data_IF_594585141152
#
_entry.id   IF_594585141152
#
_cell.length_a   1.000
_cell.length_b   1.000
_cell.length_c   1.000
_cell.angle_alpha   90.00
_cell.angle_beta   90.00
_cell.angle_gamma   90.00
#
_symmetry.space_group_name_H-M   'P 1'
#
loop_
_entity.id
_entity.type
_entity.pdbx_description
1 polymer ?
2 non-polymer ?
3 water ?
#
# COMPACT_ATOMS: atom_id res chain seq x y z
N UNK A 7 5.45 -9.68 -26.16
CA UNK A 7 6.15 -9.46 -24.87
C UNK A 7 6.45 -10.77 -24.15
N UNK A 8 7.52 -10.76 -23.37
CA UNK A 8 7.75 -11.81 -22.40
C UNK A 8 7.31 -11.29 -21.06
N UNK A 9 7.04 -12.22 -20.15
CA UNK A 9 6.63 -11.88 -18.79
C UNK A 9 7.80 -11.31 -18.03
N UNK A 10 7.57 -10.21 -17.32
CA UNK A 10 8.64 -9.61 -16.53
C UNK A 10 8.10 -9.25 -15.16
N UNK A 11 9.02 -9.02 -14.24
CA UNK A 11 8.72 -8.45 -12.93
C UNK A 11 9.28 -7.05 -12.88
N UNK A 12 8.48 -6.09 -12.37
CA UNK A 12 9.00 -4.75 -12.08
C UNK A 12 9.00 -4.54 -10.57
N UNK A 13 10.18 -4.67 -9.98
CA UNK A 13 10.36 -4.41 -8.56
C UNK A 13 10.46 -2.94 -8.33
N UNK A 14 9.75 -2.42 -7.34
CA UNK A 14 9.76 -0.97 -7.11
C UNK A 14 9.64 -0.64 -5.64
N UNK A 15 9.91 0.62 -5.31
CA UNK A 15 9.80 1.10 -3.94
C UNK A 15 9.74 2.62 -3.94
N UNK A 16 8.87 3.17 -3.10
CA UNK A 16 8.84 4.66 -2.89
C UNK A 16 9.51 5.02 -1.59
N UNK A 17 10.22 6.15 -1.57
CA UNK A 17 10.47 6.87 -0.33
C UNK A 17 9.51 8.04 -0.34
N UNK A 18 8.87 8.32 0.79
CA UNK A 18 7.88 9.41 0.82
C UNK A 18 8.18 10.34 1.97
N UNK A 19 7.43 11.42 2.02
CA UNK A 19 7.59 12.44 3.05
C UNK A 19 6.66 12.23 4.25
N UNK A 20 5.98 11.10 4.28
CA UNK A 20 5.12 10.80 5.43
C UNK A 20 4.37 9.51 5.26
N UNK A 21 3.67 9.12 6.32
CA UNK A 21 3.05 7.81 6.38
C UNK A 21 1.76 7.67 5.59
N UNK A 22 1.10 8.79 5.30
CA UNK A 22 -0.25 8.71 4.73
C UNK A 22 -0.13 8.68 3.21
N UNK A 23 -0.60 7.58 2.57
CA UNK A 23 -0.38 7.46 1.11
C UNK A 23 -1.09 8.50 0.27
N UNK A 24 -2.13 9.13 0.79
CA UNK A 24 -2.82 10.19 0.06
C UNK A 24 -2.31 11.57 0.45
N UNK A 25 -2.17 11.78 1.76
CA UNK A 25 -2.04 13.12 2.31
C UNK A 25 -0.59 13.51 2.49
N UNK A 26 0.31 12.55 2.44
CA UNK A 26 1.74 12.88 2.37
C UNK A 26 2.19 12.70 0.95
N UNK A 27 3.31 13.31 0.60
CA UNK A 27 3.73 13.37 -0.80
C UNK A 27 4.92 12.44 -1.00
N UNK A 28 5.05 11.87 -2.21
CA UNK A 28 6.20 10.99 -2.49
C UNK A 28 7.49 11.82 -2.62
N UNK A 29 8.65 11.19 -2.40
CA UNK A 29 9.95 11.88 -2.52
C UNK A 29 10.74 11.25 -3.64
N UNK A 30 10.78 9.91 -3.67
CA UNK A 30 11.62 9.20 -4.63
C UNK A 30 10.94 7.87 -5.02
N UNK A 31 11.08 7.49 -6.28
CA UNK A 31 10.64 6.21 -6.78
C UNK A 31 11.85 5.49 -7.33
N UNK A 32 11.99 4.19 -7.05
CA UNK A 32 13.07 3.38 -7.61
C UNK A 32 12.48 2.11 -8.13
N UNK A 33 12.99 1.62 -9.27
CA UNK A 33 12.47 0.39 -9.84
C UNK A 33 13.51 -0.26 -10.72
N UNK A 34 13.37 -1.55 -10.92
CA UNK A 34 14.16 -2.24 -11.93
C UNK A 34 13.38 -3.45 -12.41
N UNK A 35 13.54 -3.77 -13.70
CA UNK A 35 12.82 -4.89 -14.34
C UNK A 35 13.69 -6.15 -14.41
N UNK A 36 13.08 -7.30 -14.12
CA UNK A 36 13.76 -8.58 -14.27
C UNK A 36 12.96 -9.48 -15.20
N UNK A 37 13.62 -10.51 -15.72
CA UNK A 37 12.88 -11.56 -16.39
C UNK A 37 12.12 -12.47 -15.41
N UNK A 38 11.47 -13.49 -15.96
CA UNK A 38 10.63 -14.35 -15.12
C UNK A 38 11.42 -15.15 -14.08
N UNK A 39 12.76 -15.15 -14.19
CA UNK A 39 13.63 -15.88 -13.27
C UNK A 39 14.43 -14.95 -12.34
N UNK A 40 14.04 -13.66 -12.36
CA UNK A 40 14.64 -12.61 -11.47
C UNK A 40 16.04 -12.16 -11.90
N UNK A 41 16.41 -12.47 -13.15
CA UNK A 41 17.62 -11.86 -13.77
C UNK A 41 17.33 -10.43 -14.17
N UNK A 42 18.18 -9.50 -13.72
CA UNK A 42 17.98 -8.09 -14.07
C UNK A 42 18.14 -7.88 -15.56
N UNK A 43 17.12 -7.31 -16.18
CA UNK A 43 17.19 -7.04 -17.63
C UNK A 43 17.07 -5.59 -17.97
N UNK A 44 16.65 -4.77 -17.01
CA UNK A 44 16.50 -3.34 -17.24
C UNK A 44 17.57 -2.53 -16.55
N UNK A 45 17.55 -1.20 -16.77
CA UNK A 45 18.41 -0.28 -16.06
C UNK A 45 17.72 0.23 -14.80
N UNK A 46 18.48 0.61 -13.76
CA UNK A 46 17.81 1.19 -12.59
C UNK A 46 17.06 2.43 -13.00
N UNK A 47 15.82 2.55 -12.52
CA UNK A 47 14.99 3.73 -12.76
C UNK A 47 14.80 4.40 -11.43
N UNK A 48 15.42 5.56 -11.25
CA UNK A 48 15.38 6.25 -9.95
C UNK A 48 15.11 7.70 -10.23
N UNK A 49 14.06 8.24 -9.64
CA UNK A 49 13.82 9.64 -9.83
C UNK A 49 13.01 10.25 -8.71
N UNK A 50 13.03 11.58 -8.65
CA UNK A 50 12.42 12.32 -7.55
C UNK A 50 11.17 13.06 -7.95
N UNK A 51 10.39 13.44 -6.92
CA UNK A 51 9.17 14.20 -7.12
C UNK A 51 9.31 15.53 -6.39
N UNK A 52 9.23 16.63 -7.11
CA UNK A 52 9.16 17.96 -6.45
C UNK A 52 7.89 18.08 -5.64
N UNK A 53 7.99 18.42 -4.35
CA UNK A 53 6.74 18.67 -3.59
C UNK A 53 6.22 20.08 -3.83
N UNK A 54 4.90 20.20 -3.96
CA UNK A 54 4.28 21.53 -4.16
C UNK A 54 4.38 22.35 -2.88
N UNK A 55 4.17 23.67 -2.99
CA UNK A 55 4.39 24.55 -1.87
C UNK A 55 3.23 24.66 -0.89
N UNK A 56 2.30 23.70 -0.92
CA UNK A 56 1.19 23.64 0.03
C UNK A 56 1.43 22.53 1.04
N UNK A 57 2.68 22.12 1.16
CA UNK A 57 2.97 20.92 1.95
C UNK A 57 4.29 21.03 2.71
N UNK A 58 4.29 20.55 3.96
CA UNK A 58 5.55 20.30 4.69
C UNK A 58 5.67 18.81 5.04
N UNK A 59 6.86 18.24 4.83
CA UNK A 59 7.03 16.82 5.07
C UNK A 59 6.96 16.51 6.56
N UNK A 60 6.55 15.30 6.90
CA UNK A 60 6.69 14.81 8.31
C UNK A 60 8.17 14.71 8.65
N UNK A 61 8.62 15.41 9.73
CA UNK A 61 10.04 15.35 10.09
C UNK A 61 10.54 13.93 10.29
N UNK A 62 9.71 13.07 10.91
CA UNK A 62 10.05 11.67 11.12
C UNK A 62 10.43 10.93 9.85
N UNK A 63 9.69 11.18 8.76
CA UNK A 63 9.96 10.52 7.49
C UNK A 63 11.32 10.93 6.95
N UNK A 64 11.63 12.22 7.05
CA UNK A 64 12.90 12.71 6.53
C UNK A 64 14.08 12.11 7.31
N UNK A 65 13.88 11.91 8.62
CA UNK A 65 14.91 11.27 9.45
C UNK A 65 15.16 9.84 9.03
N UNK A 66 14.11 9.17 8.54
CA UNK A 66 14.23 7.79 8.03
C UNK A 66 14.91 7.75 6.65
N UNK A 67 14.46 8.60 5.73
CA UNK A 67 14.90 8.52 4.33
C UNK A 67 16.20 9.25 4.05
N UNK A 68 16.45 10.33 4.79
CA UNK A 68 17.60 11.20 4.54
C UNK A 68 17.38 12.10 3.34
N UNK A 69 16.15 12.11 2.81
CA UNK A 69 15.85 12.94 1.63
C UNK A 69 15.12 14.18 2.10
N UNK A 70 15.76 15.33 1.94
CA UNK A 70 15.17 16.60 2.36
C UNK A 70 14.19 17.08 1.27
N UNK A 71 13.22 17.93 1.65
CA UNK A 71 12.38 18.59 0.63
C UNK A 71 13.21 19.41 -0.35
N UNK A 72 14.30 20.03 0.11
CA UNK A 72 15.17 20.76 -0.81
C UNK A 72 15.73 19.85 -1.90
N UNK A 73 16.15 18.64 -1.52
CA UNK A 73 16.75 17.73 -2.49
C UNK A 73 15.72 17.25 -3.51
N UNK A 74 14.52 16.87 -3.04
CA UNK A 74 13.48 16.38 -3.96
C UNK A 74 13.05 17.51 -4.90
N UNK A 75 12.96 18.72 -4.36
CA UNK A 75 12.62 19.86 -5.19
C UNK A 75 13.67 20.12 -6.27
N UNK A 76 14.95 20.07 -5.91
CA UNK A 76 16.03 20.40 -6.87
C UNK A 76 16.25 19.30 -7.89
N UNK A 77 16.06 18.05 -7.46
CA UNK A 77 16.34 16.88 -8.31
C UNK A 77 15.10 16.32 -8.98
N UNK A 78 13.92 16.77 -8.57
CA UNK A 78 12.72 16.10 -9.02
C UNK A 78 12.08 16.77 -10.21
N UNK A 79 11.04 16.15 -10.72
CA UNK A 79 10.15 16.81 -11.65
C UNK A 79 8.80 16.95 -10.96
N UNK A 80 7.90 17.72 -11.54
CA UNK A 80 6.62 17.89 -10.89
C UNK A 80 5.87 16.56 -10.82
N UNK A 81 4.85 16.52 -9.98
CA UNK A 81 4.18 15.24 -9.72
C UNK A 81 3.51 14.71 -10.99
N UNK A 82 3.06 15.61 -11.86
CA UNK A 82 2.54 15.18 -13.14
C UNK A 82 3.56 14.36 -13.96
N UNK A 83 4.79 14.84 -14.02
CA UNK A 83 5.84 14.17 -14.80
C UNK A 83 6.31 12.90 -14.09
N UNK A 84 6.36 12.94 -12.77
CA UNK A 84 6.66 11.79 -11.90
C UNK A 84 5.63 10.68 -12.18
N UNK A 85 4.35 11.05 -12.17
CA UNK A 85 3.29 10.11 -12.45
C UNK A 85 3.42 9.50 -13.83
N UNK A 86 3.76 10.34 -14.82
CA UNK A 86 3.92 9.87 -16.19
C UNK A 86 4.97 8.78 -16.33
N UNK A 87 6.12 9.00 -15.68
CA UNK A 87 7.21 8.04 -15.74
C UNK A 87 6.81 6.72 -15.09
N UNK A 88 6.16 6.78 -13.93
CA UNK A 88 5.76 5.56 -13.23
C UNK A 88 4.69 4.82 -14.06
N UNK A 89 3.70 5.57 -14.55
CA UNK A 89 2.65 4.96 -15.40
C UNK A 89 3.23 4.25 -16.65
N UNK A 90 4.25 4.85 -17.26
CA UNK A 90 4.90 4.24 -18.42
C UNK A 90 5.60 2.92 -18.05
N UNK A 91 6.20 2.85 -16.86
CA UNK A 91 6.83 1.60 -16.43
C UNK A 91 5.79 0.55 -16.10
N UNK A 92 4.72 0.97 -15.43
CA UNK A 92 3.73 0.05 -14.88
C UNK A 92 2.81 -0.53 -15.92
N UNK A 93 2.70 0.15 -17.08
CA UNK A 93 1.78 -0.31 -18.10
C UNK A 93 2.46 -1.05 -19.25
N UNK A 94 3.74 -1.37 -19.10
CA UNK A 94 4.36 -2.30 -20.04
C UNK A 94 3.62 -3.66 -19.93
N UNK A 95 3.17 -4.21 -21.07
CA UNK A 95 2.44 -5.49 -21.05
C UNK A 95 3.19 -6.63 -20.37
N UNK A 96 2.41 -7.51 -19.77
CA UNK A 96 2.90 -8.72 -19.09
C UNK A 96 3.86 -8.44 -17.95
N UNK A 97 3.63 -7.33 -17.24
CA UNK A 97 4.42 -6.97 -16.05
C UNK A 97 3.71 -7.38 -14.79
N UNK A 98 4.43 -8.08 -13.92
CA UNK A 98 4.03 -8.28 -12.54
C UNK A 98 4.73 -7.19 -11.70
N UNK A 99 3.95 -6.24 -11.21
CA UNK A 99 4.46 -5.08 -10.45
C UNK A 99 4.50 -5.51 -9.00
N UNK A 100 5.67 -5.51 -8.39
CA UNK A 100 5.74 -5.99 -6.99
C UNK A 100 6.74 -5.22 -6.14
N UNK A 101 6.65 -5.40 -4.83
CA UNK A 101 7.57 -4.72 -3.93
C UNK A 101 7.54 -5.43 -2.60
N UNK A 102 7.81 -4.68 -1.55
CA UNK A 102 7.80 -5.26 -0.21
C UNK A 102 6.95 -4.33 0.65
N UNK A 103 5.75 -4.80 1.01
CA UNK A 103 4.69 -4.01 1.63
C UNK A 103 3.97 -3.09 0.63
N UNK A 104 4.06 -3.39 -0.65
CA UNK A 104 3.42 -2.52 -1.62
C UNK A 104 1.89 -2.61 -1.58
N UNK A 105 1.34 -3.76 -1.22
CA UNK A 105 -0.13 -3.86 -1.26
C UNK A 105 -0.81 -2.86 -0.31
N UNK A 106 -0.23 -2.70 0.87
CA UNK A 106 -0.81 -1.80 1.87
C UNK A 106 -0.25 -0.37 1.79
N UNK A 107 0.95 -0.21 1.23
CA UNK A 107 1.55 1.13 1.18
C UNK A 107 1.82 1.62 -0.26
N UNK A 108 2.88 1.14 -0.89
CA UNK A 108 3.27 1.70 -2.21
C UNK A 108 2.14 1.76 -3.24
N UNK A 109 1.35 0.70 -3.33
CA UNK A 109 0.27 0.66 -4.32
C UNK A 109 -0.77 1.75 -4.03
N UNK A 110 -0.94 2.09 -2.75
CA UNK A 110 -1.84 3.17 -2.34
C UNK A 110 -1.23 4.53 -2.70
N UNK A 111 0.08 4.62 -2.58
CA UNK A 111 0.78 5.84 -3.08
C UNK A 111 0.54 5.96 -4.59
N UNK A 112 0.76 4.88 -5.34
CA UNK A 112 0.55 4.90 -6.80
C UNK A 112 -0.89 5.31 -7.18
N UNK A 113 -1.88 4.66 -6.55
CA UNK A 113 -3.30 5.00 -6.80
C UNK A 113 -3.55 6.47 -6.60
N UNK A 114 -3.02 7.02 -5.52
CA UNK A 114 -3.23 8.44 -5.23
C UNK A 114 -2.47 9.37 -6.16
N UNK A 115 -1.24 9.03 -6.52
CA UNK A 115 -0.53 9.85 -7.52
C UNK A 115 -1.29 9.85 -8.87
N UNK A 116 -1.80 8.68 -9.27
CA UNK A 116 -2.55 8.56 -10.55
C UNK A 116 -3.84 9.34 -10.45
N UNK A 117 -4.54 9.17 -9.33
CA UNK A 117 -5.76 9.94 -9.03
C UNK A 117 -5.56 11.47 -9.15
N UNK A 118 -4.53 12.00 -8.51
CA UNK A 118 -4.31 13.46 -8.50
C UNK A 118 -3.91 13.98 -9.85
N UNK A 119 -3.30 13.11 -10.67
CA UNK A 119 -2.72 13.58 -11.94
C UNK A 119 -3.40 13.05 -13.18
N UNK A 120 -4.67 12.66 -13.01
CA UNK A 120 -5.56 12.33 -14.12
C UNK A 120 -5.23 11.06 -14.90
N UNK A 121 -4.57 10.12 -14.22
CA UNK A 121 -4.46 8.72 -14.69
C UNK A 121 -5.50 7.83 -14.03
N UNK A 122 -5.89 6.77 -14.72
CA UNK A 122 -6.70 5.73 -14.08
C UNK A 122 -5.93 5.15 -12.89
N UNK A 123 -6.53 5.18 -11.68
CA UNK A 123 -5.82 4.66 -10.50
C UNK A 123 -5.68 3.16 -10.41
N UNK A 124 -6.38 2.44 -11.29
CA UNK A 124 -6.56 0.99 -11.13
C UNK A 124 -6.10 0.14 -12.32
N UNK A 125 -6.30 0.64 -13.54
CA UNK A 125 -6.14 -0.19 -14.74
C UNK A 125 -4.74 -0.79 -14.91
N UNK A 126 -3.72 -0.04 -14.47
CA UNK A 126 -2.32 -0.44 -14.65
C UNK A 126 -2.04 -1.82 -14.11
N UNK A 127 -2.74 -2.20 -13.06
CA UNK A 127 -2.44 -3.45 -12.33
C UNK A 127 -2.96 -4.71 -12.98
N UNK A 128 -3.83 -4.58 -13.98
CA UNK A 128 -4.48 -5.76 -14.56
C UNK A 128 -4.52 -5.77 -16.06
N UNK A 129 -4.50 -4.57 -16.68
CA UNK A 129 -4.59 -4.51 -18.16
C UNK A 129 -3.32 -5.07 -18.80
N UNK A 130 -3.46 -5.60 -20.02
CA UNK A 130 -2.33 -6.12 -20.83
C UNK A 130 -1.61 -7.26 -20.09
N UNK A 131 -2.39 -8.10 -19.40
CA UNK A 131 -1.90 -9.28 -18.69
C UNK A 131 -1.02 -8.92 -17.49
N UNK A 132 -1.18 -7.72 -16.96
CA UNK A 132 -0.39 -7.31 -15.81
C UNK A 132 -0.95 -7.89 -14.52
N UNK A 133 -0.12 -7.85 -13.49
CA UNK A 133 -0.52 -8.28 -12.15
C UNK A 133 0.29 -7.55 -11.10
N UNK A 134 -0.05 -7.80 -9.83
CA UNK A 134 0.80 -7.33 -8.75
C UNK A 134 1.09 -8.47 -7.79
N UNK A 135 2.13 -8.29 -7.00
CA UNK A 135 2.45 -9.24 -5.95
C UNK A 135 3.16 -8.46 -4.87
N UNK A 136 3.42 -9.09 -3.73
CA UNK A 136 4.01 -8.37 -2.57
C UNK A 136 4.81 -9.40 -1.78
N UNK A 137 6.13 -9.21 -1.66
CA UNK A 137 6.97 -10.19 -0.98
C UNK A 137 6.79 -10.21 0.53
N UNK A 138 6.16 -9.18 1.09
CA UNK A 138 5.93 -9.18 2.54
C UNK A 138 5.06 -10.34 2.99
N UNK A 139 3.91 -10.55 2.34
CA UNK A 139 3.07 -11.67 2.80
C UNK A 139 3.66 -13.02 2.37
N UNK A 140 4.51 -13.03 1.33
CA UNK A 140 5.27 -14.27 0.98
C UNK A 140 6.19 -14.64 2.16
N UNK A 141 6.93 -13.66 2.71
CA UNK A 141 7.83 -13.95 3.84
C UNK A 141 7.04 -14.40 5.04
N UNK A 142 5.92 -13.70 5.31
CA UNK A 142 5.07 -14.10 6.42
C UNK A 142 4.53 -15.50 6.25
N UNK A 143 4.09 -15.83 5.04
CA UNK A 143 3.60 -17.21 4.76
C UNK A 143 4.70 -18.24 4.94
N UNK A 144 5.91 -17.93 4.49
CA UNK A 144 7.03 -18.86 4.72
C UNK A 144 7.28 -19.14 6.21
N UNK A 145 7.33 -18.08 7.01
CA UNK A 145 7.54 -18.26 8.44
C UNK A 145 6.49 -19.15 9.07
N UNK A 146 5.24 -18.92 8.70
CA UNK A 146 4.12 -19.61 9.34
C UNK A 146 4.04 -21.03 8.84
N UNK A 147 4.21 -21.21 7.53
CA UNK A 147 3.82 -22.47 6.90
C UNK A 147 4.99 -23.36 6.52
N UNK A 148 6.12 -22.75 6.16
CA UNK A 148 7.26 -23.51 5.64
C UNK A 148 8.57 -22.84 6.06
N UNK A 149 8.86 -22.80 7.38
CA UNK A 149 9.98 -21.95 7.88
C UNK A 149 11.37 -22.56 7.64
N UNK A 150 11.42 -23.79 7.15
CA UNK A 150 12.73 -24.50 6.95
C UNK A 150 13.67 -23.77 5.97
N UNK A 151 14.93 -23.60 6.40
CA UNK A 151 15.97 -23.12 5.51
C UNK A 151 16.17 -21.61 5.50
N UNK A 152 15.25 -20.87 6.15
CA UNK A 152 15.40 -19.42 6.30
C UNK A 152 15.60 -19.04 7.77
N UNK A 153 16.47 -18.06 8.03
CA UNK A 153 16.68 -17.58 9.39
C UNK A 153 15.63 -16.57 9.68
N UNK A 154 14.94 -16.71 10.81
CA UNK A 154 13.84 -15.79 11.14
C UNK A 154 14.16 -14.90 12.36
N UNK A 155 14.51 -13.62 12.12
CA UNK A 155 14.97 -12.77 13.23
C UNK A 155 13.83 -12.34 14.14
N UNK A 156 14.15 -12.09 15.42
CA UNK A 156 13.19 -11.53 16.36
C UNK A 156 13.46 -10.06 16.48
N UNK A 157 12.40 -9.26 16.66
CA UNK A 157 12.60 -7.85 16.99
C UNK A 157 12.86 -7.68 18.51
N UNK A 158 13.00 -6.42 18.95
CA UNK A 158 13.35 -6.13 20.34
C UNK A 158 12.24 -6.55 21.30
N UNK A 159 11.06 -6.85 20.77
CA UNK A 159 9.92 -7.28 21.61
C UNK A 159 9.80 -8.79 21.77
N UNK A 160 10.60 -9.53 21.01
CA UNK A 160 10.60 -10.97 21.12
C UNK A 160 9.67 -11.63 20.12
N UNK A 161 9.24 -10.85 19.11
CA UNK A 161 8.29 -11.32 18.09
C UNK A 161 9.04 -11.47 16.78
N UNK A 162 8.59 -12.37 15.91
CA UNK A 162 9.28 -12.49 14.62
C UNK A 162 9.16 -11.19 13.88
N UNK A 163 10.26 -10.75 13.26
CA UNK A 163 10.28 -9.50 12.51
C UNK A 163 10.25 -9.75 11.01
N UNK A 164 9.46 -8.95 10.30
CA UNK A 164 9.40 -9.03 8.84
C UNK A 164 9.84 -7.72 8.20
N UNK A 165 10.52 -6.89 8.97
CA UNK A 165 11.21 -5.75 8.35
C UNK A 165 12.27 -6.24 7.37
N UNK A 166 12.26 -5.63 6.19
CA UNK A 166 13.12 -6.08 5.12
C UNK A 166 14.57 -6.10 5.58
N UNK A 167 15.00 -5.03 6.23
CA UNK A 167 16.40 -4.91 6.71
C UNK A 167 16.80 -5.99 7.71
N UNK A 168 15.84 -6.43 8.52
CA UNK A 168 16.12 -7.50 9.46
C UNK A 168 16.25 -8.85 8.76
N UNK A 169 15.41 -9.09 7.76
CA UNK A 169 15.43 -10.38 7.06
C UNK A 169 16.68 -10.50 6.19
N UNK A 170 17.10 -9.40 5.56
CA UNK A 170 18.33 -9.46 4.76
C UNK A 170 19.54 -9.70 5.66
N UNK A 171 19.67 -8.91 6.74
CA UNK A 171 20.75 -9.11 7.72
C UNK A 171 20.80 -10.54 8.24
N UNK A 172 19.64 -11.09 8.61
CA UNK A 172 19.59 -12.41 9.22
C UNK A 172 19.93 -13.52 8.24
N UNK A 173 19.83 -13.22 6.96
CA UNK A 173 20.05 -14.23 5.92
C UNK A 173 21.24 -13.96 5.02
N UNK A 174 22.11 -13.03 5.45
CA UNK A 174 23.42 -12.80 4.77
C UNK A 174 23.32 -12.05 3.46
N UNK A 175 22.21 -11.35 3.25
CA UNK A 175 22.02 -10.55 2.04
C UNK A 175 22.51 -9.11 2.22
N UNK A 176 23.46 -8.70 1.40
CA UNK A 176 23.98 -7.33 1.43
C UNK A 176 22.87 -6.31 1.19
N UNK A 177 22.77 -5.32 2.08
CA UNK A 177 21.69 -4.35 2.05
C UNK A 177 22.12 -3.00 2.64
N UNK A 182 22.54 2.04 -3.48
CA UNK A 182 22.21 3.23 -2.66
C UNK A 182 20.71 3.53 -2.73
N UNK A 183 20.29 4.34 -3.68
CA UNK A 183 18.85 4.58 -3.87
C UNK A 183 18.16 3.26 -4.23
N UNK A 184 18.95 2.30 -4.73
CA UNK A 184 18.39 1.04 -5.21
C UNK A 184 18.41 -0.05 -4.15
N UNK A 185 18.91 0.28 -2.97
CA UNK A 185 19.11 -0.70 -1.90
C UNK A 185 17.88 -1.56 -1.66
N UNK A 186 16.73 -0.91 -1.46
CA UNK A 186 15.52 -1.63 -1.08
C UNK A 186 14.99 -2.50 -2.20
N UNK A 187 15.06 -1.98 -3.42
CA UNK A 187 14.67 -2.77 -4.58
C UNK A 187 15.54 -4.00 -4.73
N UNK A 188 16.87 -3.85 -4.68
CA UNK A 188 17.74 -5.01 -4.83
C UNK A 188 17.52 -5.99 -3.66
N UNK A 189 17.26 -5.47 -2.46
CA UNK A 189 17.00 -6.35 -1.30
C UNK A 189 15.74 -7.18 -1.52
N UNK A 190 14.72 -6.56 -2.14
CA UNK A 190 13.47 -7.24 -2.41
C UNK A 190 13.68 -8.37 -3.43
N UNK A 191 14.47 -8.10 -4.48
CA UNK A 191 14.82 -9.13 -5.50
C UNK A 191 15.53 -10.28 -4.79
N UNK A 192 16.45 -9.93 -3.90
CA UNK A 192 17.19 -10.94 -3.12
C UNK A 192 16.26 -11.82 -2.29
N UNK A 193 15.23 -11.23 -1.68
CA UNK A 193 14.22 -12.00 -0.91
C UNK A 193 13.39 -12.93 -1.75
N UNK A 194 12.99 -12.47 -2.95
CA UNK A 194 12.31 -13.33 -3.87
C UNK A 194 13.15 -14.53 -4.23
N UNK A 195 14.42 -14.30 -4.55
CA UNK A 195 15.32 -15.42 -4.94
C UNK A 195 15.48 -16.39 -3.78
N UNK A 196 15.56 -15.83 -2.58
CA UNK A 196 15.68 -16.63 -1.33
C UNK A 196 14.52 -17.61 -1.17
N UNK A 197 13.30 -17.11 -1.24
CA UNK A 197 12.15 -18.00 -1.11
C UNK A 197 12.03 -18.97 -2.28
N UNK A 198 12.28 -18.50 -3.51
CA UNK A 198 12.16 -19.37 -4.70
C UNK A 198 13.12 -20.56 -4.55
N UNK A 199 14.29 -20.29 -3.98
CA UNK A 199 15.33 -21.34 -3.83
C UNK A 199 15.01 -22.29 -2.68
N UNK A 200 14.60 -21.73 -1.55
CA UNK A 200 14.52 -22.53 -0.31
C UNK A 200 13.13 -23.14 -0.10
N UNK A 201 12.10 -22.51 -0.68
CA UNK A 201 10.77 -23.09 -0.60
C UNK A 201 10.08 -23.06 -1.97
N UNK A 202 10.61 -23.83 -2.94
CA UNK A 202 10.21 -23.66 -4.34
C UNK A 202 8.72 -23.90 -4.58
N UNK A 203 8.17 -24.95 -3.98
CA UNK A 203 6.75 -25.24 -4.23
C UNK A 203 5.84 -24.18 -3.64
N UNK A 204 6.15 -23.72 -2.42
CA UNK A 204 5.33 -22.68 -1.81
C UNK A 204 5.42 -21.39 -2.63
N UNK A 205 6.62 -21.06 -3.09
CA UNK A 205 6.82 -19.85 -3.93
C UNK A 205 5.93 -19.92 -5.18
N UNK A 206 5.95 -21.06 -5.87
CA UNK A 206 5.15 -21.27 -7.08
C UNK A 206 3.67 -21.16 -6.75
N UNK A 207 3.26 -21.78 -5.66
CA UNK A 207 1.87 -21.73 -5.21
C UNK A 207 1.44 -20.26 -4.95
N UNK A 208 2.24 -19.53 -4.19
CA UNK A 208 1.87 -18.16 -3.85
C UNK A 208 1.84 -17.26 -5.10
N UNK A 209 2.83 -17.44 -5.98
CA UNK A 209 2.86 -16.66 -7.23
C UNK A 209 1.59 -16.94 -8.06
N UNK A 210 1.28 -18.22 -8.27
CA UNK A 210 0.09 -18.59 -9.05
C UNK A 210 -1.20 -18.02 -8.44
N UNK A 211 -1.28 -18.02 -7.11
CA UNK A 211 -2.51 -17.60 -6.44
C UNK A 211 -2.58 -16.11 -6.17
N UNK A 212 -1.69 -15.35 -6.80
CA UNK A 212 -1.88 -13.88 -6.86
C UNK A 212 -3.12 -13.54 -7.70
N UNK A 213 -3.55 -14.48 -8.55
CA UNK A 213 -4.64 -14.28 -9.49
C UNK A 213 -5.97 -14.49 -8.76
N UNK A 214 -6.87 -13.53 -8.87
CA UNK A 214 -8.15 -13.59 -8.11
C UNK A 214 -9.02 -14.78 -8.48
N UNK A 215 -8.93 -15.27 -9.71
CA UNK A 215 -9.72 -16.45 -10.08
C UNK A 215 -9.22 -17.75 -9.44
N UNK A 216 -7.90 -17.89 -9.32
CA UNK A 216 -7.34 -18.98 -8.55
C UNK A 216 -7.76 -18.91 -7.08
N UNK A 217 -7.73 -17.71 -6.48
CA UNK A 217 -8.23 -17.53 -5.13
C UNK A 217 -9.72 -17.90 -5.01
N UNK A 218 -10.54 -17.43 -5.94
CA UNK A 218 -11.98 -17.80 -5.94
C UNK A 218 -12.21 -19.31 -5.84
N UNK A 219 -11.36 -20.10 -6.50
CA UNK A 219 -11.53 -21.57 -6.52
C UNK A 219 -11.37 -22.21 -5.15
N UNK A 220 -10.70 -21.50 -4.24
CA UNK A 220 -10.50 -22.01 -2.87
C UNK A 220 -11.70 -21.78 -1.98
N UNK A 221 -12.57 -20.88 -2.41
CA UNK A 221 -13.64 -20.36 -1.58
C UNK A 221 -14.92 -21.15 -1.79
N UNK A 222 -15.35 -21.84 -0.73
CA UNK A 222 -16.60 -22.58 -0.74
C UNK A 222 -17.49 -22.12 0.43
N UNK A 223 -18.33 -21.14 0.13
CA UNK A 223 -19.21 -20.53 1.15
C UNK A 223 -20.32 -21.48 1.64
N UNK A 224 -21.03 -22.17 0.72
CA UNK A 224 -22.06 -23.10 1.21
C UNK A 224 -21.53 -24.10 2.23
N UNK A 225 -20.33 -24.62 2.01
CA UNK A 225 -19.73 -25.61 2.90
C UNK A 225 -18.98 -24.96 4.07
N UNK A 226 -18.84 -23.64 4.03
CA UNK A 226 -17.95 -22.91 4.95
C UNK A 226 -16.60 -23.60 5.05
N UNK A 227 -16.03 -23.96 3.89
CA UNK A 227 -14.80 -24.75 3.87
C UNK A 227 -13.64 -23.95 4.46
N UNK A 228 -12.98 -24.51 5.48
CA UNK A 228 -11.92 -23.76 6.15
C UNK A 228 -10.67 -23.63 5.29
N UNK A 229 -9.98 -22.51 5.46
CA UNK A 229 -8.74 -22.24 4.75
C UNK A 229 -7.73 -21.72 5.72
N UNK A 230 -6.46 -21.91 5.39
CA UNK A 230 -5.43 -21.16 6.13
C UNK A 230 -5.32 -19.78 5.50
N UNK A 231 -5.22 -18.76 6.33
CA UNK A 231 -5.04 -17.38 5.84
C UNK A 231 -3.91 -16.75 6.62
N UNK A 232 -2.94 -16.20 5.91
CA UNK A 232 -1.82 -15.48 6.54
C UNK A 232 -2.01 -14.01 6.25
N UNK A 233 -2.09 -13.21 7.32
CA UNK A 233 -2.44 -11.80 7.22
C UNK A 233 -1.77 -11.04 8.36
N UNK A 234 -1.23 -9.87 8.07
CA UNK A 234 -0.59 -9.07 9.13
C UNK A 234 -1.57 -8.72 10.22
N UNK A 235 -2.87 -8.70 9.89
CA UNK A 235 -3.89 -8.32 10.89
C UNK A 235 -4.05 -9.36 12.01
N UNK A 236 -3.57 -10.58 11.76
CA UNK A 236 -3.64 -11.60 12.79
C UNK A 236 -2.56 -11.46 13.86
N UNK A 237 -1.41 -10.89 13.49
CA UNK A 237 -0.39 -10.56 14.51
C UNK A 237 0.78 -11.53 14.54
N UNK A 238 1.97 -10.98 14.73
CA UNK A 238 3.21 -11.76 14.71
C UNK A 238 3.25 -12.79 15.83
N UNK A 239 2.50 -12.52 16.91
CA UNK A 239 2.46 -13.46 18.06
C UNK A 239 1.92 -14.84 17.72
N UNK A 240 1.11 -14.93 16.66
CA UNK A 240 0.65 -16.23 16.13
C UNK A 240 1.12 -16.42 14.69
N UNK A 241 2.26 -15.84 14.38
CA UNK A 241 2.82 -15.98 13.04
C UNK A 241 1.90 -15.47 11.94
N UNK A 242 1.07 -14.46 12.27
CA UNK A 242 0.15 -13.84 11.31
C UNK A 242 -0.81 -14.85 10.63
N UNK A 243 -1.13 -15.94 11.33
CA UNK A 243 -1.83 -17.09 10.72
C UNK A 243 -3.06 -17.55 11.53
N UNK A 244 -4.12 -17.91 10.81
CA UNK A 244 -5.21 -18.60 11.41
C UNK A 244 -5.92 -19.51 10.40
N UNK A 245 -6.86 -20.30 10.90
CA UNK A 245 -7.83 -20.99 10.02
C UNK A 245 -9.09 -20.13 9.97
N UNK A 246 -9.56 -19.86 8.74
CA UNK A 246 -10.73 -19.02 8.54
C UNK A 246 -11.79 -19.80 7.77
N UNK A 247 -13.05 -19.38 7.87
CA UNK A 247 -14.10 -19.95 7.03
C UNK A 247 -14.91 -18.82 6.40
N UNK A 248 -15.26 -18.95 5.11
CA UNK A 248 -16.05 -17.90 4.45
C UNK A 248 -17.53 -18.02 4.77
N UNK A 249 -18.14 -16.92 5.18
CA UNK A 249 -19.57 -16.95 5.56
C UNK A 249 -20.46 -16.42 4.46
N UNK A 250 -19.97 -15.41 3.75
CA UNK A 250 -20.76 -14.70 2.76
C UNK A 250 -19.85 -13.76 2.02
N UNK A 251 -20.27 -13.34 0.83
CA UNK A 251 -19.60 -12.25 0.16
C UNK A 251 -20.14 -10.89 0.58
N UNK A 252 -19.25 -9.89 0.59
CA UNK A 252 -19.63 -8.50 0.91
C UNK A 252 -20.78 -8.06 0.00
N UNK A 253 -21.83 -7.43 0.58
CA UNK A 253 -23.01 -7.00 -0.17
C UNK A 253 -22.75 -5.84 -1.16
N UNK A 254 -21.61 -5.17 -1.03
CA UNK A 254 -21.30 -4.02 -1.88
C UNK A 254 -19.99 -4.19 -2.65
N UNK A 255 -18.98 -4.70 -1.97
CA UNK A 255 -17.65 -4.84 -2.55
C UNK A 255 -17.54 -6.19 -3.25
N UNK A 256 -17.49 -6.15 -4.58
CA UNK A 256 -17.48 -7.36 -5.42
C UNK A 256 -16.27 -8.25 -5.19
N UNK A 257 -15.20 -7.65 -4.66
CA UNK A 257 -13.96 -8.37 -4.47
C UNK A 257 -13.71 -8.85 -3.04
N UNK A 258 -14.61 -8.57 -2.13
CA UNK A 258 -14.39 -8.88 -0.71
C UNK A 258 -15.29 -10.01 -0.21
N UNK A 259 -14.68 -11.01 0.41
CA UNK A 259 -15.42 -12.09 1.08
C UNK A 259 -15.30 -11.92 2.60
N UNK A 260 -16.40 -12.21 3.30
CA UNK A 260 -16.45 -12.08 4.74
C UNK A 260 -16.07 -13.41 5.38
N UNK A 261 -14.94 -13.40 6.07
CA UNK A 261 -14.42 -14.60 6.70
C UNK A 261 -14.65 -14.51 8.18
N UNK A 262 -14.78 -15.67 8.83
CA UNK A 262 -14.69 -15.73 10.29
C UNK A 262 -13.34 -16.34 10.69
N UNK A 263 -12.68 -15.72 11.65
CA UNK A 263 -11.46 -16.29 12.21
C UNK A 263 -11.85 -17.37 13.19
N UNK A 264 -11.61 -18.62 12.81
CA UNK A 264 -12.09 -19.77 13.58
C UNK A 264 -11.40 -19.89 14.96
N UNK A 265 -10.23 -19.26 15.10
CA UNK A 265 -9.48 -19.26 16.37
C UNK A 265 -10.08 -18.31 17.39
N UNK A 266 -11.00 -17.44 16.94
CA UNK A 266 -11.57 -16.41 17.80
C UNK A 266 -12.67 -16.91 18.71
N UNK A 267 -13.29 -15.97 19.42
CA UNK A 267 -14.51 -16.23 20.19
C UNK A 267 -15.73 -15.82 19.39
N UNK A 268 -16.51 -16.80 18.93
CA UNK A 268 -17.64 -16.52 18.06
C UNK A 268 -18.93 -16.13 18.80
N UNK A 269 -18.87 -16.12 20.13
CA UNK A 269 -20.04 -15.78 20.98
C UNK A 269 -20.80 -14.52 20.52
N UNK A 270 -20.07 -13.39 20.29
CA UNK A 270 -20.74 -12.17 19.82
C UNK A 270 -21.52 -12.39 18.54
N UNK A 271 -20.96 -13.20 17.64
CA UNK A 271 -21.64 -13.54 16.39
C UNK A 271 -22.94 -14.28 16.60
N UNK A 272 -22.96 -15.18 17.59
CA UNK A 272 -24.11 -16.04 17.83
C UNK A 272 -25.20 -15.31 18.59
N UNK A 273 -24.81 -14.53 19.59
CA UNK A 273 -25.77 -14.06 20.58
C UNK A 273 -26.04 -12.54 20.55
N UNK A 274 -25.53 -11.89 19.53
CA UNK A 274 -25.67 -10.44 19.39
C UNK A 274 -26.28 -10.11 18.03
N UNK A 275 -27.02 -9.00 17.98
CA UNK A 275 -27.62 -8.51 16.73
C UNK A 275 -26.60 -7.78 15.84
N UNK A 276 -26.96 -7.57 14.58
CA UNK A 276 -26.07 -6.96 13.59
C UNK A 276 -25.70 -5.50 13.86
N UNK A 277 -26.59 -4.76 14.50
CA UNK A 277 -26.33 -3.36 14.82
C UNK A 277 -25.25 -3.24 15.89
N UNK A 278 -25.40 -4.01 16.97
CA UNK A 278 -24.41 -4.08 18.04
C UNK A 278 -23.05 -4.54 17.51
N UNK A 279 -23.07 -5.48 16.57
CA UNK A 279 -21.85 -6.00 15.96
C UNK A 279 -21.18 -4.97 15.07
N UNK A 280 -21.98 -4.18 14.35
CA UNK A 280 -21.44 -3.05 13.57
C UNK A 280 -21.01 -1.91 14.50
N UNK A 295 -14.32 -9.37 21.28
CA UNK A 295 -14.10 -8.87 19.92
C UNK A 295 -15.06 -9.54 18.95
N UNK A 296 -15.00 -9.14 17.68
CA UNK A 296 -15.82 -9.74 16.65
C UNK A 296 -14.86 -10.37 15.64
N UNK A 297 -14.80 -11.71 15.63
CA UNK A 297 -13.79 -12.40 14.84
C UNK A 297 -14.22 -12.50 13.38
N UNK A 298 -14.46 -11.35 12.76
CA UNK A 298 -14.85 -11.28 11.37
C UNK A 298 -13.82 -10.40 10.65
N UNK A 299 -13.39 -10.84 9.47
CA UNK A 299 -12.54 -9.97 8.64
C UNK A 299 -12.85 -10.14 7.18
N UNK A 300 -12.66 -9.07 6.41
CA UNK A 300 -12.77 -9.12 4.97
C UNK A 300 -11.48 -9.63 4.35
N UNK A 301 -11.60 -10.52 3.37
CA UNK A 301 -10.45 -10.88 2.55
C UNK A 301 -10.73 -10.34 1.15
N UNK A 302 -9.80 -9.56 0.62
CA UNK A 302 -9.97 -8.88 -0.65
C UNK A 302 -9.22 -9.62 -1.73
N UNK A 303 -9.95 -10.24 -2.67
CA UNK A 303 -9.30 -11.18 -3.59
C UNK A 303 -8.43 -10.50 -4.64
N UNK A 304 -8.53 -9.18 -4.75
CA UNK A 304 -7.68 -8.43 -5.68
C UNK A 304 -6.43 -7.84 -4.99
N UNK A 305 -6.22 -8.25 -3.75
CA UNK A 305 -5.11 -7.70 -2.95
C UNK A 305 -4.08 -8.77 -2.54
N UNK A 306 -3.84 -9.75 -3.41
CA UNK A 306 -2.86 -10.81 -3.16
C UNK A 306 -2.93 -11.40 -1.76
N UNK A 307 -4.12 -11.74 -1.26
CA UNK A 307 -4.15 -12.36 0.06
C UNK A 307 -3.58 -13.76 0.03
N UNK A 308 -2.93 -14.15 1.12
CA UNK A 308 -2.43 -15.54 1.22
C UNK A 308 -3.52 -16.46 1.74
N UNK A 309 -3.96 -17.39 0.88
CA UNK A 309 -5.02 -18.35 1.23
C UNK A 309 -4.63 -19.69 0.70
N UNK A 310 -4.86 -20.74 1.49
CA UNK A 310 -4.56 -22.10 1.06
C UNK A 310 -5.46 -23.11 1.76
N UNK A 311 -5.53 -24.33 1.20
CA UNK A 311 -6.30 -25.41 1.84
C UNK A 311 -5.83 -25.59 3.28
N UNK A 312 -6.77 -25.95 4.15
CA UNK A 312 -6.54 -25.96 5.60
C UNK A 312 -5.32 -26.79 6.04
N UNK A 313 -5.08 -27.90 5.36
CA UNK A 313 -3.95 -28.78 5.73
C UNK A 313 -2.57 -28.25 5.33
N UNK A 314 -2.55 -27.10 4.67
CA UNK A 314 -1.28 -26.42 4.38
C UNK A 314 -0.57 -26.02 5.68
N UNK A 315 -1.34 -25.74 6.72
CA UNK A 315 -0.77 -25.51 8.04
C UNK A 315 -0.64 -26.87 8.71
N UNK A 316 0.61 -27.34 8.79
CA UNK A 316 0.92 -28.69 9.34
C UNK A 316 0.80 -28.69 10.86
N UNK A 317 0.48 -29.87 11.46
CA UNK A 317 0.31 -29.93 12.91
C UNK A 317 1.46 -29.32 13.69
N UNK A 318 2.70 -29.63 13.32
CA UNK A 318 3.89 -29.08 13.99
C UNK A 318 3.94 -27.54 13.99
N UNK A 319 3.48 -26.94 12.89
CA UNK A 319 3.50 -25.50 12.79
C UNK A 319 2.35 -24.85 13.51
N UNK A 320 1.17 -25.47 13.45
CA UNK A 320 0.06 -25.04 14.28
C UNK A 320 0.51 -25.01 15.75
N UNK A 321 1.21 -26.08 16.17
CA UNK A 321 1.72 -26.16 17.54
C UNK A 321 2.68 -25.02 17.84
N UNK A 322 3.61 -24.81 16.91
CA UNK A 322 4.63 -23.80 17.07
C UNK A 322 4.00 -22.41 17.25
N UNK A 323 2.94 -22.15 16.47
CA UNK A 323 2.27 -20.84 16.45
C UNK A 323 1.17 -20.70 17.48
N UNK A 324 0.91 -21.75 18.24
CA UNK A 324 -0.08 -21.71 19.33
C UNK A 324 -1.52 -21.80 18.85
N UNK A 325 -1.72 -22.26 17.61
CA UNK A 325 -3.05 -22.29 16.99
C UNK A 325 -3.79 -23.57 17.40
N UNK A 326 -4.95 -23.38 18.01
CA UNK A 326 -5.69 -24.50 18.62
C UNK A 326 -6.68 -25.13 17.64
N UNK A 327 -6.29 -26.27 17.06
CA UNK A 327 -7.09 -26.92 15.99
C UNK A 327 -8.48 -27.31 16.47
N UNK A 328 -8.55 -27.90 17.66
CA UNK A 328 -9.85 -28.33 18.18
C UNK A 328 -10.80 -27.15 18.36
N UNK A 329 -10.28 -26.05 18.86
CA UNK A 329 -11.09 -24.84 19.03
C UNK A 329 -11.67 -24.39 17.69
N UNK A 330 -10.82 -24.38 16.67
CA UNK A 330 -11.24 -23.96 15.34
C UNK A 330 -12.32 -24.87 14.80
N UNK A 331 -12.12 -26.17 14.97
CA UNK A 331 -13.11 -27.15 14.50
C UNK A 331 -14.44 -27.07 15.24
N UNK A 332 -14.39 -26.83 16.56
CA UNK A 332 -15.62 -26.68 17.33
C UNK A 332 -16.42 -25.46 16.87
N UNK A 333 -15.72 -24.34 16.66
CA UNK A 333 -16.34 -23.11 16.12
C UNK A 333 -16.92 -23.38 14.74
N UNK A 334 -16.16 -24.07 13.89
CA UNK A 334 -16.63 -24.36 12.52
C UNK A 334 -17.95 -25.16 12.58
N UNK A 335 -18.00 -26.15 13.47
CA UNK A 335 -19.20 -26.97 13.62
C UNK A 335 -20.41 -26.12 14.00
N UNK A 336 -20.25 -25.29 15.04
CA UNK A 336 -21.32 -24.40 15.50
C UNK A 336 -21.78 -23.51 14.34
N UNK A 337 -20.82 -22.92 13.63
CA UNK A 337 -21.16 -22.00 12.55
C UNK A 337 -21.95 -22.69 11.45
N UNK A 338 -21.54 -23.90 11.09
CA UNK A 338 -22.28 -24.65 10.04
C UNK A 338 -23.70 -24.99 10.48
N UNK A 339 -23.90 -25.16 11.79
CA UNK A 339 -25.21 -25.56 12.35
C UNK A 339 -26.10 -24.35 12.58
N UNK A 340 -25.51 -23.16 12.44
CA UNK A 340 -26.23 -21.90 12.61
C UNK A 340 -26.06 -20.98 11.38
N UNK A 341 -26.59 -21.38 10.20
CA UNK A 341 -26.38 -20.59 8.97
C UNK A 341 -26.99 -19.18 9.01
N UNK A 342 -27.82 -18.88 10.00
CA UNK A 342 -28.38 -17.55 10.16
C UNK A 342 -27.28 -16.51 10.46
N UNK A 343 -26.11 -17.00 10.86
CA UNK A 343 -24.97 -16.12 11.09
C UNK A 343 -24.52 -15.44 9.78
N UNK A 344 -24.77 -16.07 8.64
CA UNK A 344 -24.37 -15.50 7.34
C UNK A 344 -25.13 -14.21 7.08
N UNK A 345 -26.45 -14.27 7.24
CA UNK A 345 -27.29 -13.11 7.07
C UNK A 345 -26.85 -12.00 8.03
N UNK A 346 -26.55 -12.39 9.26
CA UNK A 346 -26.10 -11.47 10.28
C UNK A 346 -24.82 -10.70 9.89
N UNK A 347 -23.81 -11.41 9.40
CA UNK A 347 -22.57 -10.73 9.03
C UNK A 347 -22.71 -9.85 7.75
N UNK A 348 -23.59 -10.26 6.83
CA UNK A 348 -23.85 -9.46 5.64
C UNK A 348 -24.47 -8.12 6.07
N UNK A 349 -25.37 -8.18 7.05
CA UNK A 349 -26.00 -6.96 7.57
C UNK A 349 -24.98 -5.98 8.13
N UNK A 350 -23.97 -6.50 8.84
CA UNK A 350 -22.88 -5.67 9.38
C UNK A 350 -22.27 -4.76 8.30
N UNK A 351 -21.91 -5.34 7.16
CA UNK A 351 -21.22 -4.61 6.08
C UNK A 351 -22.16 -3.99 5.03
N UNK A 352 -23.47 -4.11 5.26
CA UNK A 352 -24.48 -3.56 4.35
C UNK A 352 -24.59 -2.04 4.44
N UNK A 353 -23.89 -1.44 5.42
CA UNK A 353 -23.78 0.01 5.53
C UNK A 353 -22.32 0.47 5.49
N UNK A 360 -13.77 13.86 4.81
CA UNK A 360 -13.14 15.20 4.83
C UNK A 360 -13.40 15.93 3.51
N UNK A 361 -13.27 17.27 3.54
CA UNK A 361 -13.51 18.10 2.36
C UNK A 361 -12.28 18.23 1.48
N UNK A 362 -11.19 17.59 1.90
CA UNK A 362 -9.93 17.63 1.14
C UNK A 362 -10.07 16.67 -0.03
N UNK A 363 -10.10 17.20 -1.26
CA UNK A 363 -10.19 16.34 -2.43
C UNK A 363 -9.05 15.30 -2.50
N UNK A 364 -7.86 15.63 -1.97
CA UNK A 364 -6.75 14.65 -1.96
C UNK A 364 -7.11 13.36 -1.21
N UNK A 365 -8.07 13.46 -0.30
CA UNK A 365 -8.45 12.33 0.56
C UNK A 365 -9.66 11.56 0.01
N UNK A 366 -10.09 11.90 -1.19
CA UNK A 366 -11.38 11.41 -1.68
C UNK A 366 -11.32 10.36 -2.80
N UNK A 367 -10.17 9.71 -2.96
CA UNK A 367 -10.04 8.63 -3.96
C UNK A 367 -11.17 7.60 -3.88
N UNK A 368 -11.49 7.14 -2.67
CA UNK A 368 -12.47 6.07 -2.51
C UNK A 368 -13.92 6.57 -2.35
N UNK A 369 -14.15 7.85 -2.62
CA UNK A 369 -15.53 8.37 -2.60
C UNK A 369 -16.39 7.87 -3.78
N UNK A 370 -15.79 7.07 -4.66
CA UNK A 370 -16.53 6.43 -5.74
C UNK A 370 -15.79 6.36 -7.04
N UNK A 371 -16.23 5.46 -7.91
CA UNK A 371 -15.70 5.37 -9.25
C UNK A 371 -16.26 6.51 -10.10
N UNK A 372 -15.41 7.08 -10.94
CA UNK A 372 -15.86 8.05 -11.91
C UNK A 372 -16.68 7.36 -12.99
N UNK A 373 -17.63 8.08 -13.58
CA UNK A 373 -18.41 7.53 -14.69
C UNK A 373 -17.52 7.36 -15.92
N UNK A 374 -18.05 6.71 -16.95
CA UNK A 374 -17.33 6.55 -18.20
C UNK A 374 -17.07 7.90 -18.86
N UNK A 375 -18.07 8.78 -18.81
CA UNK A 375 -17.97 10.10 -19.43
C UNK A 375 -16.89 10.92 -18.73
N UNK A 376 -16.91 10.90 -17.40
CA UNK A 376 -15.89 11.62 -16.61
C UNK A 376 -14.45 11.10 -16.83
N UNK A 377 -14.26 9.78 -16.96
CA UNK A 377 -12.92 9.24 -17.26
C UNK A 377 -12.46 9.70 -18.64
N UNK A 378 -13.39 9.72 -19.59
CA UNK A 378 -13.13 10.22 -20.92
C UNK A 378 -12.68 11.68 -20.88
N UNK A 379 -13.39 12.50 -20.08
CA UNK A 379 -13.04 13.91 -19.89
C UNK A 379 -11.69 14.04 -19.22
N UNK A 380 -11.44 13.21 -18.21
CA UNK A 380 -10.15 13.29 -17.50
C UNK A 380 -8.99 12.93 -18.40
N UNK A 381 -9.24 12.01 -19.32
CA UNK A 381 -8.24 11.58 -20.28
C UNK A 381 -7.87 12.75 -21.21
N UNK A 382 -8.84 13.57 -21.56
CA UNK A 382 -8.55 14.75 -22.37
C UNK A 382 -7.64 15.74 -21.59
N UNK A 383 -7.93 15.93 -20.30
CA UNK A 383 -7.04 16.77 -19.45
C UNK A 383 -5.62 16.21 -19.49
N UNK A 384 -5.51 14.89 -19.30
CA UNK A 384 -4.23 14.24 -19.31
C UNK A 384 -3.46 14.47 -20.61
N UNK A 385 -4.19 14.46 -21.73
CA UNK A 385 -3.54 14.44 -23.02
C UNK A 385 -3.50 15.81 -23.65
N UNK A 386 -3.95 16.81 -22.90
CA UNK A 386 -3.84 18.21 -23.28
C UNK A 386 -2.56 18.84 -22.74
N UNK A 387 -1.90 19.61 -23.59
CA UNK A 387 -0.69 20.38 -23.23
C UNK A 387 -0.93 21.40 -22.09
N UNK A 388 -0.10 21.38 -21.02
CA UNK A 388 -0.40 22.21 -19.85
C UNK A 388 -0.75 23.67 -20.18
N UNK A 389 -0.12 24.21 -21.23
CA UNK A 389 -0.36 25.60 -21.66
C UNK A 389 -1.74 25.80 -22.29
N UNK A 390 -2.38 24.69 -22.66
CA UNK A 390 -3.71 24.74 -23.29
C UNK A 390 -4.88 24.43 -22.34
N UNK A 391 -4.56 24.05 -21.09
CA UNK A 391 -5.59 23.75 -20.12
C UNK A 391 -6.54 24.90 -19.77
N UNK A 392 -6.00 26.15 -19.65
CA UNK A 392 -6.88 27.27 -19.32
C UNK A 392 -7.99 27.47 -20.35
N UNK A 393 -7.75 27.08 -21.60
CA UNK A 393 -8.76 27.25 -22.65
C UNK A 393 -9.57 25.98 -22.94
N UNK A 394 -9.31 24.90 -22.19
CA UNK A 394 -10.00 23.64 -22.41
C UNK A 394 -11.49 23.76 -22.05
N UNK A 395 -12.36 23.25 -22.92
CA UNK A 395 -13.80 23.52 -22.85
C UNK A 395 -14.65 22.27 -22.62
N UNK A 396 -14.21 21.37 -21.76
CA UNK A 396 -14.93 20.11 -21.52
C UNK A 396 -15.80 20.14 -20.26
N UNK A 397 -16.61 19.10 -20.09
CA UNK A 397 -17.58 19.00 -19.01
C UNK A 397 -17.29 17.84 -18.08
N UNK A 398 -17.36 18.11 -16.78
CA UNK A 398 -17.22 17.09 -15.74
C UNK A 398 -18.50 17.07 -14.91
N UNK A 399 -18.91 15.90 -14.45
CA UNK A 399 -20.05 15.82 -13.55
C UNK A 399 -19.59 15.61 -12.10
N UNK A 400 -18.66 14.67 -11.90
CA UNK A 400 -18.18 14.37 -10.56
C UNK A 400 -17.62 15.61 -9.87
N UNK A 401 -18.07 15.84 -8.64
CA UNK A 401 -17.77 17.08 -7.92
C UNK A 401 -16.30 17.19 -7.53
N UNK A 402 -15.61 16.05 -7.52
CA UNK A 402 -14.20 16.07 -7.17
C UNK A 402 -13.35 16.68 -8.26
N UNK A 403 -13.80 16.58 -9.51
CA UNK A 403 -12.93 16.90 -10.66
C UNK A 403 -12.48 18.38 -10.74
N UNK A 404 -13.39 19.34 -10.52
CA UNK A 404 -13.05 20.79 -10.54
C UNK A 404 -11.89 21.08 -9.59
N UNK A 405 -11.94 20.48 -8.39
CA UNK A 405 -10.93 20.69 -7.37
C UNK A 405 -9.64 19.96 -7.74
N UNK A 406 -9.78 18.73 -8.21
CA UNK A 406 -8.62 17.98 -8.71
C UNK A 406 -7.88 18.73 -9.79
N UNK A 407 -8.64 19.32 -10.73
CA UNK A 407 -8.03 20.05 -11.84
C UNK A 407 -7.37 21.34 -11.38
N UNK A 408 -8.06 22.10 -10.52
CA UNK A 408 -7.41 23.28 -9.95
C UNK A 408 -6.09 22.94 -9.23
N UNK A 409 -6.11 21.95 -8.34
CA UNK A 409 -4.90 21.56 -7.62
C UNK A 409 -3.82 21.10 -8.59
N UNK A 410 -4.22 20.34 -9.60
CA UNK A 410 -3.29 19.79 -10.55
C UNK A 410 -2.57 20.95 -11.28
N UNK A 411 -3.33 21.94 -11.73
CA UNK A 411 -2.73 23.06 -12.44
C UNK A 411 -1.87 23.93 -11.50
N UNK A 412 -2.39 24.24 -10.30
CA UNK A 412 -1.68 25.13 -9.38
C UNK A 412 -0.39 24.48 -8.83
N UNK A 413 -0.44 23.20 -8.50
CA UNK A 413 0.76 22.48 -8.03
C UNK A 413 1.81 22.26 -9.09
N UNK A 414 1.37 21.81 -10.29
CA UNK A 414 2.30 21.41 -11.35
C UNK A 414 2.71 22.54 -12.31
N UNK A 415 1.78 23.45 -12.57
CA UNK A 415 1.92 24.43 -13.66
C UNK A 415 1.53 25.84 -13.18
N UNK A 416 2.19 26.31 -12.10
CA UNK A 416 1.74 27.56 -11.47
C UNK A 416 1.92 28.80 -12.35
N UNK A 417 2.81 28.74 -13.34
CA UNK A 417 2.96 29.83 -14.33
C UNK A 417 1.79 30.00 -15.29
N UNK A 418 0.85 29.05 -15.28
CA UNK A 418 -0.32 29.10 -16.16
C UNK A 418 -1.53 29.68 -15.43
N UNK A 419 -1.37 29.99 -14.14
CA UNK A 419 -2.47 30.50 -13.34
C UNK A 419 -2.70 31.98 -13.58
N UNK A 420 -3.97 32.37 -13.70
CA UNK A 420 -4.29 33.81 -13.78
C UNK A 420 -4.43 34.40 -12.37
N UNK A 421 -4.68 35.71 -12.28
CA UNK A 421 -4.64 36.39 -10.98
C UNK A 421 -5.60 35.80 -9.96
N UNK A 422 -6.86 35.61 -10.36
CA UNK A 422 -7.89 35.01 -9.50
C UNK A 422 -7.44 33.63 -9.03
N UNK A 423 -6.87 32.85 -9.95
CA UNK A 423 -6.35 31.52 -9.59
C UNK A 423 -5.20 31.57 -8.60
N UNK A 424 -4.28 32.51 -8.78
CA UNK A 424 -3.20 32.70 -7.81
C UNK A 424 -3.75 33.04 -6.41
N UNK A 425 -4.78 33.89 -6.36
CA UNK A 425 -5.42 34.26 -5.09
C UNK A 425 -6.12 33.07 -4.45
N UNK A 426 -6.74 32.23 -5.28
CA UNK A 426 -7.34 30.98 -4.80
C UNK A 426 -6.26 30.09 -4.18
N UNK A 427 -5.12 29.99 -4.85
CA UNK A 427 -4.02 29.13 -4.35
C UNK A 427 -3.46 29.71 -3.07
N UNK A 428 -3.32 31.04 -2.99
CA UNK A 428 -2.82 31.66 -1.75
C UNK A 428 -3.74 31.34 -0.57
N UNK A 429 -5.05 31.37 -0.81
CA UNK A 429 -6.03 31.03 0.23
C UNK A 429 -5.92 29.54 0.64
N UNK A 430 -5.74 28.67 -0.35
CA UNK A 430 -5.51 27.25 -0.13
C UNK A 430 -4.35 27.05 0.84
N UNK A 431 -3.24 27.72 0.57
CA UNK A 431 -2.03 27.54 1.39
C UNK A 431 -2.24 28.06 2.81
N UNK A 432 -2.97 29.16 2.93
CA UNK A 432 -3.31 29.71 4.23
C UNK A 432 -4.17 28.73 5.03
N UNK A 433 -5.02 27.99 4.34
CA UNK A 433 -5.93 27.06 5.00
C UNK A 433 -5.23 25.77 5.42
N UNK A 434 -4.13 25.42 4.73
CA UNK A 434 -3.27 24.32 5.17
C UNK A 434 -2.40 24.74 6.36
N UNK A 435 -1.74 25.89 6.20
CA UNK A 435 -0.78 26.35 7.17
C UNK A 435 -1.50 27.16 8.27
N UNK A 436 -2.35 26.47 9.03
CA UNK A 436 -3.12 27.08 10.15
C UNK A 436 -2.16 27.42 11.30
N UNK A 437 -2.54 28.35 12.16
CA UNK A 437 -1.75 28.65 13.34
C UNK A 437 -1.37 27.41 14.15
N UNK A 438 -2.32 26.50 14.37
CA UNK A 438 -2.06 25.28 15.13
C UNK A 438 -1.02 24.40 14.45
N UNK A 439 -1.12 24.32 13.13
CA UNK A 439 -0.20 23.47 12.36
C UNK A 439 1.25 23.99 12.41
N UNK A 440 1.42 25.27 12.17
CA UNK A 440 2.75 25.86 12.12
C UNK A 440 3.45 25.84 13.48
N UNK A 441 2.70 26.17 14.54
CA UNK A 441 3.25 26.06 15.88
C UNK A 441 3.67 24.63 16.20
N UNK A 442 2.83 23.67 15.84
CA UNK A 442 3.12 22.27 16.15
C UNK A 442 4.34 21.80 15.36
N UNK A 443 4.51 22.34 14.16
CA UNK A 443 5.63 21.91 13.31
C UNK A 443 6.95 22.41 13.90
N UNK A 444 6.96 23.68 14.29
CA UNK A 444 8.10 24.28 14.96
C UNK A 444 8.41 23.53 16.24
N UNK A 445 7.37 23.22 17.02
CA UNK A 445 7.54 22.50 18.27
C UNK A 445 8.17 21.11 18.05
N UNK A 446 7.72 20.43 17.00
CA UNK A 446 8.22 19.08 16.71
C UNK A 446 9.71 19.12 16.33
N UNK A 447 10.08 20.07 15.48
CA UNK A 447 11.47 20.19 15.06
C UNK A 447 12.38 20.48 16.25
N UNK A 448 11.96 21.40 17.12
CA UNK A 448 12.78 21.78 18.28
C UNK A 448 12.88 20.58 19.23
N UNK A 449 11.79 19.84 19.38
CA UNK A 449 11.79 18.66 20.24
C UNK A 449 12.75 17.61 19.67
N UNK A 450 12.73 17.44 18.35
CA UNK A 450 13.52 16.37 17.74
C UNK A 450 15.01 16.70 17.75
N UNK A 451 15.34 17.98 17.60
CA UNK A 451 16.75 18.39 17.59
C UNK A 451 17.42 18.21 18.96
N UNK A 452 16.61 18.28 20.02
CA UNK A 452 17.08 17.99 21.37
C UNK A 452 17.19 16.49 21.55
N UNK A 453 16.13 15.79 21.16
CA UNK A 453 16.08 14.34 21.31
C UNK A 453 17.22 13.66 20.57
N UNK A 454 17.55 14.15 19.37
CA UNK A 454 18.59 13.53 18.56
C UNK A 454 19.89 14.31 18.54
N UNK A 455 20.11 15.09 19.61
CA UNK A 455 21.24 16.03 19.67
C UNK A 455 22.59 15.37 19.39
N UNK A 456 22.71 14.10 19.77
CA UNK A 456 23.97 13.36 19.59
C UNK A 456 24.13 12.70 18.23
N UNK A 457 23.10 12.79 17.39
CA UNK A 457 23.17 12.20 16.07
C UNK A 457 23.34 13.31 15.04
N UNK A 458 24.57 13.51 14.60
CA UNK A 458 24.87 14.71 13.83
C UNK A 458 24.21 14.74 12.46
N UNK A 459 24.06 13.57 11.83
CA UNK A 459 23.34 13.48 10.57
C UNK A 459 21.87 13.91 10.75
N UNK A 460 21.23 13.43 11.81
CA UNK A 460 19.83 13.79 12.04
C UNK A 460 19.68 15.27 12.36
N UNK A 461 20.62 15.83 13.13
CA UNK A 461 20.54 17.25 13.48
C UNK A 461 20.63 18.08 12.20
N UNK A 462 21.51 17.68 11.30
CA UNK A 462 21.62 18.40 10.02
C UNK A 462 20.34 18.34 9.16
N UNK A 463 19.70 17.18 9.12
CA UNK A 463 18.42 17.05 8.41
C UNK A 463 17.35 17.95 9.04
N UNK A 464 17.31 17.97 10.36
CA UNK A 464 16.33 18.80 11.07
C UNK A 464 16.54 20.29 10.80
N UNK A 465 17.79 20.73 10.77
CA UNK A 465 18.09 22.13 10.41
C UNK A 465 17.61 22.44 8.98
N UNK A 466 17.80 21.50 8.04
CA UNK A 466 17.30 21.63 6.68
C UNK A 466 15.76 21.74 6.66
N UNK A 467 15.10 20.92 7.45
CA UNK A 467 13.63 20.96 7.54
C UNK A 467 13.13 22.29 8.09
N UNK A 468 13.84 22.85 9.06
CA UNK A 468 13.49 24.16 9.59
C UNK A 468 13.64 25.26 8.53
N UNK A 469 14.76 25.23 7.82
CA UNK A 469 15.03 26.17 6.75
C UNK A 469 13.98 26.11 5.63
N UNK A 470 13.58 24.89 5.26
CA UNK A 470 12.52 24.74 4.26
C UNK A 470 11.21 25.30 4.78
N UNK A 471 10.87 24.98 6.02
CA UNK A 471 9.60 25.46 6.56
C UNK A 471 9.61 26.98 6.64
N UNK A 472 10.76 27.56 7.03
CA UNK A 472 10.91 29.04 7.02
C UNK A 472 10.61 29.63 5.65
N UNK A 473 11.09 28.98 4.59
CA UNK A 473 10.86 29.47 3.23
C UNK A 473 9.38 29.35 2.85
N UNK A 474 8.78 28.18 3.13
CA UNK A 474 7.44 27.85 2.65
C UNK A 474 6.34 28.50 3.46
N UNK A 475 6.49 28.45 4.79
CA UNK A 475 5.38 28.70 5.70
C UNK A 475 5.75 29.50 6.96
N UNK A 476 7.02 29.37 7.38
CA UNK A 476 7.55 29.94 8.64
C UNK A 476 7.22 29.05 9.83
X LIG B 1 9.21 0.63 0.92
#
# INVERSE_FOLDING_TARGET
MMNDGKQQSTFLFHDYETFGTHPALDRPAQFAAIRTDSEFNVIGEPEVFYCKPADDYLPQPGAVLITGITPQEARAKGENEAAFAARIHSLFTVPKTCILGYNNVRFDDEVTRNIFYRNFYDPYAWSWQHDNSRWDLLDVMRACYALRPEGINWPENDDGLPSFRLEHLTKANGIEHSNAHDAMADVYATIAMAKLVKTRQPRLFDYLFTHRNKHKLMALIDVPQMKPLVHVSGMFGAWRGNTSWVAPLAWHPENRNAVIMVDLAGDISPLLELDSDTLRERLYTAKTDLGDNAAVPVKLVHINKCPVLAQANTLRPEDADRLGINRQHCLDNLKILRENPQVREKVVAIFAEAEPFTPSDNVDAQLYNGFFSDADRAAMKIVLETEPRNLPALDITFVDKRIEKLLFNYRARNFPGTLDYAEQQRWLEHRRQVFTPEFLQGYADELQMLVQQYADDKEKVALLKALWQYADEIVEHHHHHH
MG MG
#
